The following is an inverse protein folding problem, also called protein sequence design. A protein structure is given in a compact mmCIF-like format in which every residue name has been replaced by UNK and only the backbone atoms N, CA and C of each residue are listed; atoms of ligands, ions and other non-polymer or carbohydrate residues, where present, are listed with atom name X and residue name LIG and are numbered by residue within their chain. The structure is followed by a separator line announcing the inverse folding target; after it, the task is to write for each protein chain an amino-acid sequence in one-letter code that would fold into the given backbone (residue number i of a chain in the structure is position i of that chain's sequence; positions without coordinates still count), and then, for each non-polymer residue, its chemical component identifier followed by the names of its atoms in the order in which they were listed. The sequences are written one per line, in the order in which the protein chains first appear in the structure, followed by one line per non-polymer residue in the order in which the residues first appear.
data_IF_400169656523
#
_entry.id   IF_400169656523
#
_cell.length_a   1.000
_cell.length_b   1.000
_cell.length_c   1.000
_cell.angle_alpha   90.00
_cell.angle_beta   90.00
_cell.angle_gamma   90.00
#
_symmetry.space_group_name_H-M   'P 1'
#
loop_
_entity.id
_entity.type
_entity.pdbx_description
1 polymer ?
#
# COMPACT_ATOMS: atom_id res chain seq x y z
N UNK A 1 0.42 -17.26 3.53
CA UNK A 1 -0.22 -16.76 3.80
C UNK A 1 -0.81 -15.33 3.68
N UNK A 2 -1.70 -14.71 2.54
CA UNK A 2 -1.97 -13.27 3.12
C UNK A 2 -2.70 -12.44 3.48
N UNK A 3 -2.47 -11.96 4.56
CA UNK A 3 -3.16 -10.48 5.58
C UNK A 3 -3.07 -9.32 4.92
N UNK A 4 -4.53 -8.54 5.78
CA UNK A 4 -4.39 -7.24 5.36
C UNK A 4 -3.61 -6.83 6.53
N UNK A 5 -2.78 -5.57 6.22
CA UNK A 5 -2.75 -4.98 7.12
C UNK A 5 -3.20 -3.29 6.96
N UNK A 6 -3.63 -3.32 8.55
CA UNK A 6 -4.29 -1.75 8.30
C UNK A 6 -4.08 -1.27 10.18
N UNK A 7 -2.51 -2.00 10.18
CA UNK A 7 -1.82 -0.56 11.43
C UNK A 7 -0.61 -0.31 10.86
N UNK A 8 -0.66 1.50 10.93
CA UNK A 8 0.32 2.04 9.85
C UNK A 8 1.77 1.70 10.39
N UNK A 9 1.53 1.61 12.01
CA UNK A 9 3.39 1.13 12.48
C UNK A 9 3.54 -0.33 11.62
N UNK A 10 3.27 -1.08 12.05
CA UNK A 10 3.81 -2.10 10.95
C UNK A 10 3.48 -2.08 10.27
N UNK A 11 2.52 -1.66 8.81
CA UNK A 11 3.13 -2.02 7.61
C UNK A 11 4.49 -0.63 7.26
N UNK A 12 4.86 0.83 7.85
CA UNK A 12 5.49 1.29 7.85
C UNK A 12 7.17 0.68 8.22
N UNK A 13 7.08 -0.09 9.10
CA UNK A 13 7.96 -1.11 9.68
C UNK A 13 8.34 -2.12 8.79
N UNK A 14 7.27 -3.01 8.03
CA UNK A 14 7.90 -3.93 7.15
C UNK A 14 8.75 -3.29 5.78
N UNK A 15 7.85 -1.82 5.27
CA UNK A 15 8.23 -1.24 3.90
C UNK A 15 9.40 -0.70 4.31
N UNK A 16 9.89 -0.58 5.36
CA UNK A 16 11.37 0.25 5.55
C UNK A 16 12.63 -0.95 6.09
N UNK A 17 11.76 -2.40 6.06
CA UNK A 17 12.99 -3.50 5.67
C UNK A 17 13.45 -3.85 4.38
N UNK A 18 12.85 -2.89 3.35
CA UNK A 18 13.16 -3.45 1.83
C UNK A 18 13.87 -1.90 1.53
N UNK A 19 14.96 -1.96 0.57
CA UNK A 19 16.33 -0.70 0.64
C UNK A 19 15.57 -0.07 -0.48
N UNK A 20 14.23 -0.57 -1.61
CA UNK A 20 14.27 0.08 -2.34
C UNK A 20 12.59 0.32 -3.03
N UNK A 21 11.94 0.21 -1.72
CA UNK A 21 10.58 0.58 -1.68
C UNK A 21 10.15 1.27 -0.48
N UNK A 22 10.14 2.77 -0.33
CA UNK A 22 10.18 3.64 0.48
C UNK A 22 9.05 4.48 0.18
N UNK A 23 8.96 5.60 -0.65
CA UNK A 23 8.15 6.23 -1.18
C UNK A 23 6.68 5.33 -1.25
N UNK A 24 6.57 5.03 -2.19
CA UNK A 24 5.47 4.53 -2.76
C UNK A 24 4.32 3.35 -2.40
N UNK A 25 5.40 2.95 -1.19
CA UNK A 25 4.78 2.04 -0.56
C UNK A 25 5.08 2.32 1.04
N UNK A 26 5.02 4.02 1.09
CA UNK A 26 4.28 3.77 2.40
C UNK A 26 3.08 3.67 3.18
N UNK A 27 2.77 4.50 4.25
CA UNK A 27 1.41 4.52 4.58
C UNK A 27 0.40 5.84 4.20
N UNK A 28 1.91 6.92 4.26
CA UNK A 28 1.70 8.04 3.70
C UNK A 28 1.00 8.27 2.66
N UNK A 29 1.67 7.30 1.69
CA UNK A 29 1.04 7.30 -0.34
C UNK A 29 -0.21 6.67 -0.01
N UNK A 30 -0.64 5.70 0.19
CA UNK A 30 -1.93 5.36 0.50
C UNK A 30 -3.01 6.16 1.04
N UNK A 31 -2.42 6.94 2.15
CA UNK A 31 -3.28 8.27 2.57
C UNK A 31 -3.48 9.27 1.87
N UNK A 32 -2.60 9.81 0.82
CA UNK A 32 -2.67 10.52 0.11
C UNK A 32 -3.65 10.38 -1.15
N UNK A 33 -3.23 9.41 -1.46
CA UNK A 33 -4.25 8.43 -2.28
C UNK A 33 -5.59 8.05 -2.00
N UNK A 34 -5.89 7.94 -0.93
CA UNK A 34 -7.40 8.33 -0.35
C UNK A 34 -8.08 9.55 -0.26
N UNK A 35 -7.25 9.99 -0.01
CA UNK A 35 -7.62 11.88 -0.23
C UNK A 35 -8.14 12.37 -1.88
N UNK A 36 -7.20 11.47 -2.51
CA UNK A 36 -7.75 11.79 -3.91
C UNK A 36 -9.27 11.03 -4.43
N UNK A 37 -9.52 10.38 -3.53
CA UNK A 37 -11.29 9.37 -3.74
C UNK A 37 -10.80 7.78 -4.25
N UNK A 38 -9.18 7.64 -3.90
CA UNK A 38 -9.22 6.26 -4.40
C UNK A 38 -8.90 5.23 -3.58
N UNK A 39 -9.25 4.11 -3.86
CA UNK A 39 -9.11 2.72 -2.46
C UNK A 39 -8.20 1.86 -2.46
N UNK A 40 -7.68 1.91 -1.06
CA UNK A 40 -6.17 1.71 -1.05
C UNK A 40 -6.36 0.37 -0.28
N UNK A 41 -5.53 -0.54 -0.82
CA UNK A 41 -5.53 -2.82 0.20
C UNK A 41 -4.04 -2.28 0.01
N UNK A 42 -3.76 -2.91 1.86
CA UNK A 42 -2.58 -3.08 1.88
C UNK A 42 -2.45 -4.36 2.41
N UNK A 43 -1.31 -5.70 1.66
CA UNK A 43 -1.45 -6.96 1.79
C UNK A 43 -0.07 -7.19 2.08
N UNK A 44 0.17 -8.39 3.03
CA UNK A 44 1.44 -8.96 3.24
C UNK A 44 1.25 -10.72 3.06
N UNK A 45 2.02 -11.02 2.17
CA UNK A 45 1.99 -12.32 2.61
C UNK A 45 3.52 -13.02 3.20
N UNK A 46 3.33 -13.31 4.45
CA UNK A 46 4.15 -13.56 5.42
C UNK A 46 5.31 -12.43 6.27
N UNK A 47 4.69 -11.50 6.19
CA UNK A 47 5.59 -9.90 6.19
C UNK A 47 6.97 -9.69 5.39
N UNK A 48 7.15 -11.08 4.38
CA UNK A 48 7.95 -10.65 3.46
C UNK A 48 7.83 -9.84 2.15
N UNK A 49 6.47 -9.92 1.80
CA UNK A 49 6.36 -9.48 0.07
C UNK A 49 5.01 -8.09 0.58
N UNK A 50 5.23 -7.49 0.65
CA UNK A 50 4.40 -6.44 0.71
C UNK A 50 3.63 -5.83 -0.56
N UNK A 51 2.30 -5.78 -0.51
CA UNK A 51 1.21 -4.94 -1.77
C UNK A 51 0.46 -3.79 -1.35
N UNK A 52 1.05 -3.02 -2.19
CA UNK A 52 -0.15 -1.71 -1.61
C UNK A 52 -1.00 -1.70 -3.29
N UNK A 53 -1.92 -2.12 -3.49
CA UNK A 53 -3.21 -2.05 -4.47
C UNK A 53 -3.62 -0.43 -4.29
N UNK A 54 -3.69 0.59 -5.20
CA UNK A 54 -4.41 1.29 -5.82
C UNK A 54 -5.55 1.03 -6.30
N UNK A 55 -6.94 1.23 -6.32
CA UNK A 55 -7.53 1.56 -6.92
C UNK A 55 -8.31 2.71 -8.24
N UNK A 56 -7.74 2.64 -9.45
CA UNK A 56 -8.23 4.05 -9.74
C UNK A 56 -8.99 3.90 -11.14
N UNK A 57 -9.87 4.37 -11.92
CA UNK A 57 -10.39 4.68 -12.52
C UNK A 57 -9.51 4.90 -14.26
N UNK A 58 -9.38 4.04 -14.92
CA UNK A 58 -8.88 4.08 -16.12
C UNK A 58 -9.25 6.02 -16.90
N UNK A 59 -8.05 6.19 -17.42
CA UNK A 59 -8.25 7.97 -17.67
C UNK A 59 -9.06 8.05 -19.07
N UNK A 60 -9.49 6.53 -19.61
CA UNK A 60 -10.29 6.96 -20.80
C UNK A 60 -11.24 5.63 -20.88
N UNK A 61 -12.50 5.57 -20.21
CA UNK A 61 -13.23 4.78 -20.44
C UNK A 61 -13.55 4.37 -21.56
N UNK A 62 -13.63 2.88 -22.12
CA UNK A 62 -14.23 1.91 -22.47
C UNK A 62 -15.14 1.30 -21.80
#
# INVERSE_FOLDING_TARGET
MWQTIVDKQHWNMLASAHGHAQFLQSWEWGEFQKAYGRHVLRLSWKDQVLVQFIDMPLPTGK
#
